data_IF_073847916269
#
_entry.id   IF_073847916269
#
_cell.length_a   1.000
_cell.length_b   1.000
_cell.length_c   1.000
_cell.angle_alpha   90.00
_cell.angle_beta   90.00
_cell.angle_gamma   90.00
#
_symmetry.space_group_name_H-M   'P 1'
#
loop_
_entity.id
_entity.type
_entity.pdbx_description
1 polymer ?
#
# COMPACT_ATOMS: atom_id res chain seq x y z
N UNK A 1 9.34 -10.44 -13.42
CA UNK A 1 9.43 -11.53 -12.07
C UNK A 1 10.08 -9.88 -11.12
N UNK A 2 9.24 -10.13 -10.09
CA UNK A 2 9.35 -8.74 -9.26
C UNK A 2 10.22 -9.19 -8.38
N UNK A 3 11.26 -8.18 -7.70
CA UNK A 3 12.43 -8.09 -6.94
C UNK A 3 12.02 -8.28 -5.89
N UNK A 4 12.56 -9.42 -5.31
CA UNK A 4 13.09 -9.52 -3.86
C UNK A 4 13.92 -9.12 -3.42
N UNK A 5 13.35 -8.07 -2.72
CA UNK A 5 14.25 -6.87 -2.44
C UNK A 5 15.00 -6.84 -0.72
N UNK A 6 15.00 -7.46 -0.09
CA UNK A 6 15.93 -7.72 0.95
C UNK A 6 15.47 -9.14 1.75
N UNK A 7 15.96 -9.70 2.57
CA UNK A 7 15.76 -10.95 3.36
C UNK A 7 17.11 -10.80 4.22
N UNK A 8 16.64 -10.71 5.46
CA UNK A 8 17.72 -11.68 6.55
C UNK A 8 16.95 -13.10 7.12
N UNK A 9 18.38 -13.55 6.99
CA UNK A 9 18.22 -15.33 7.62
C UNK A 9 18.89 -15.11 9.18
N UNK A 10 17.84 -15.32 9.94
CA UNK A 10 17.67 -15.14 11.32
C UNK A 10 17.77 -16.77 12.42
N UNK A 11 18.01 -17.98 11.85
CA UNK A 11 17.43 -18.79 12.81
C UNK A 11 18.38 -20.14 12.65
N UNK A 12 19.35 -20.63 13.57
CA UNK A 12 19.10 -22.21 13.38
C UNK A 12 18.50 -22.88 14.73
N UNK A 13 17.97 -24.08 14.27
CA UNK A 13 17.30 -24.63 15.03
C UNK A 13 17.19 -25.89 15.17
N UNK A 14 18.39 -26.66 15.52
CA UNK A 14 18.48 -28.26 16.40
C UNK A 14 20.35 -28.87 16.09
N UNK A 15 20.87 -28.74 17.09
CA UNK A 15 21.55 -29.62 17.31
C UNK A 15 21.03 -29.67 18.64
N UNK A 16 20.71 -31.46 19.42
CA UNK A 16 20.90 -31.74 21.04
C UNK A 16 21.36 -30.24 21.98
N UNK A 17 22.33 -29.61 21.28
CA UNK A 17 23.28 -28.19 22.29
C UNK A 17 23.18 -26.83 21.71
N UNK A 18 22.54 -26.85 20.63
CA UNK A 18 22.11 -25.33 19.83
C UNK A 18 21.28 -24.56 21.06
N UNK A 19 21.25 -23.27 21.31
CA UNK A 19 20.65 -22.39 21.26
C UNK A 19 20.76 -21.42 19.66
N UNK A 20 19.21 -21.15 20.00
CA UNK A 20 18.92 -20.13 18.59
C UNK A 20 19.75 -19.07 17.92
N UNK A 21 20.36 -19.26 17.04
CA UNK A 21 21.50 -18.63 16.05
C UNK A 21 20.96 -17.80 15.11
N UNK A 22 21.37 -16.28 15.49
CA UNK A 22 21.12 -15.51 14.74
C UNK A 22 22.32 -14.82 13.93
N UNK A 23 22.20 -14.81 12.66
CA UNK A 23 23.10 -14.22 11.54
C UNK A 23 22.71 -13.40 10.62
N UNK A 24 22.66 -12.17 10.78
CA UNK A 24 22.41 -11.01 9.95
C UNK A 24 23.28 -11.33 8.71
N UNK A 25 22.51 -11.62 7.57
CA UNK A 25 23.38 -11.38 6.43
C UNK A 25 22.49 -9.93 5.80
N UNK A 26 23.67 -8.90 5.64
CA UNK A 26 22.60 -8.03 5.01
C UNK A 26 22.95 -8.33 3.34
N UNK A 27 21.64 -8.07 2.90
CA UNK A 27 21.15 -8.76 1.58
C UNK A 27 21.19 -10.07 1.11
N UNK A 28 20.17 -11.19 1.00
CA UNK A 28 20.07 -11.16 -0.14
C UNK A 28 20.07 -10.09 -1.55
N UNK A 29 21.67 -10.30 -2.00
CA UNK A 29 21.85 -9.60 -3.07
C UNK A 29 21.50 -9.62 -4.24
N UNK A 30 19.49 -9.08 -4.29
CA UNK A 30 19.09 -8.62 -5.88
C UNK A 30 19.50 -7.85 -6.20
N UNK A 31 20.88 -7.76 -7.04
CA UNK A 31 20.98 -6.37 -7.51
C UNK A 31 20.22 -6.12 -8.92
N UNK A 32 19.97 -5.16 -9.55
CA UNK A 32 19.11 -4.83 -10.63
C UNK A 32 19.93 -5.52 -12.06
N UNK A 33 20.90 -5.71 -12.04
CA UNK A 33 21.34 -6.88 -12.81
C UNK A 33 20.87 -8.32 -12.91
N UNK A 34 20.55 -8.87 -11.90
CA UNK A 34 19.61 -10.09 -11.66
C UNK A 34 21.55 -11.07 -11.16
N UNK A 35 22.18 -10.78 -10.46
CA UNK A 35 23.76 -11.79 -10.07
C UNK A 35 23.42 -11.78 -8.81
N UNK A 36 22.85 -12.78 -8.21
CA UNK A 36 22.99 -13.13 -6.89
C UNK A 36 24.36 -14.01 -6.44
N UNK A 37 24.71 -13.56 -5.26
CA UNK A 37 25.66 -13.60 -4.60
C UNK A 37 25.34 -14.86 -3.50
N UNK A 38 25.63 -16.20 -3.50
CA UNK A 38 25.19 -17.34 -2.58
C UNK A 38 25.88 -16.69 -0.94
N UNK A 39 24.77 -17.28 -0.17
CA UNK A 39 24.82 -16.77 1.10
C UNK A 39 25.96 -17.77 1.43
N UNK A 40 27.13 -17.70 2.54
CA UNK A 40 27.57 -18.71 3.34
C UNK A 40 27.51 -18.62 4.84
N UNK A 41 27.13 -19.73 4.56
CA UNK A 41 26.24 -20.02 6.28
C UNK A 41 27.45 -21.26 7.07
N UNK A 42 27.97 -20.62 8.04
CA UNK A 42 28.95 -20.96 8.97
C UNK A 42 27.55 -22.02 10.25
N UNK A 43 27.03 -23.50 9.97
CA UNK A 43 26.57 -24.11 10.64
C UNK A 43 27.01 -25.03 11.40
N UNK A 44 28.73 -25.07 11.41
CA UNK A 44 29.22 -25.10 12.78
C UNK A 44 30.20 -24.20 13.99
N UNK A 45 29.77 -22.98 13.59
CA UNK A 45 30.19 -21.91 14.52
C UNK A 45 30.29 -22.01 15.86
N UNK A 46 29.08 -22.68 16.61
CA UNK A 46 28.46 -22.66 18.12
C UNK A 46 28.49 -23.88 18.39
N UNK A 47 29.31 -25.22 17.78
CA UNK A 47 29.49 -26.09 18.69
C UNK A 47 30.70 -26.12 19.71
N UNK A 48 29.64 -24.68 21.17
CA UNK A 48 30.78 -25.03 22.11
C UNK A 48 31.01 -26.09 22.90
N UNK A 49 30.73 -27.45 22.60
CA UNK A 49 31.07 -28.44 23.49
C UNK A 49 32.31 -29.55 22.52
N UNK A 50 32.52 -28.77 21.39
CA UNK A 50 33.54 -29.14 20.65
C UNK A 50 33.53 -30.96 20.35
N UNK A 51 32.19 -31.18 20.43
CA UNK A 51 31.78 -32.70 19.76
C UNK A 51 31.98 -32.95 18.14
N UNK A 52 31.50 -32.23 17.59
CA UNK A 52 31.69 -31.88 16.00
C UNK A 52 33.06 -31.67 15.71
N UNK A 53 32.99 -32.12 14.79
CA UNK A 53 34.14 -31.92 13.60
C UNK A 53 34.34 -31.71 12.20
N UNK A 54 33.21 -32.04 11.43
CA UNK A 54 33.09 -31.54 10.15
C UNK A 54 31.77 -31.82 9.85
N UNK A 55 31.27 -30.49 9.10
CA UNK A 55 30.06 -31.17 8.35
C UNK A 55 30.20 -31.95 7.39
N UNK A 56 29.21 -32.75 7.41
CA UNK A 56 29.41 -34.14 6.61
C UNK A 56 28.21 -34.02 5.46
N UNK A 57 27.67 -34.09 5.09
CA UNK A 57 26.68 -34.06 4.07
C UNK A 57 25.18 -32.89 4.28
N UNK A 58 24.82 -32.05 3.35
CA UNK A 58 23.32 -32.33 3.23
C UNK A 58 22.53 -32.40 2.93
N UNK A 59 21.33 -32.44 2.64
CA UNK A 59 19.77 -33.19 2.22
C UNK A 59 18.42 -32.40 1.62
N UNK A 60 18.09 -32.62 0.93
CA UNK A 60 16.57 -31.50 0.52
C UNK A 60 15.42 -32.09 1.40
N UNK A 61 15.40 -32.81 2.27
CA UNK A 61 14.33 -33.27 2.90
C UNK A 61 13.30 -34.09 2.32
N UNK A 62 13.70 -34.68 1.21
CA UNK A 62 13.14 -35.31 0.28
C UNK A 62 12.59 -36.93 0.57
N UNK A 63 13.54 -37.71 1.90
CA UNK A 63 13.66 -38.62 1.82
C UNK A 63 11.85 -38.99 2.32
N UNK A 64 11.10 -39.63 1.62
CA UNK A 64 10.11 -40.55 1.72
C UNK A 64 9.47 -41.46 2.78
N UNK A 65 9.79 -41.22 4.10
CA UNK A 65 9.45 -42.09 4.90
C UNK A 65 10.22 -42.85 5.74
N UNK A 66 10.66 -41.57 6.66
CA UNK A 66 11.57 -42.47 7.91
C UNK A 66 12.61 -41.42 8.74
N UNK A 67 12.99 -42.07 9.99
CA UNK A 67 13.09 -41.17 11.03
C UNK A 67 14.82 -40.91 10.63
N UNK A 68 15.17 -40.93 9.47
CA UNK A 68 16.45 -41.62 9.06
C UNK A 68 16.77 -40.53 6.94
N UNK A 69 16.89 -39.75 6.87
CA UNK A 69 17.25 -39.49 5.39
C UNK A 69 18.53 -39.93 5.11
N UNK A 70 18.29 -41.30 3.90
CA UNK A 70 19.56 -42.14 3.45
C UNK A 70 20.76 -41.80 2.84
N UNK A 71 20.38 -40.40 2.41
CA UNK A 71 21.34 -39.49 1.77
C UNK A 71 22.65 -39.38 2.73
N UNK A 72 22.15 -38.39 4.14
CA UNK A 72 23.06 -38.50 5.00
C UNK A 72 24.43 -38.96 5.54
N UNK A 73 24.05 -40.07 4.73
CA UNK A 73 25.43 -41.26 5.35
C UNK A 73 26.48 -41.17 4.65
N UNK A 74 26.18 -40.62 3.14
CA UNK A 74 27.23 -40.96 2.27
C UNK A 74 27.97 -39.30 2.14
N UNK A 75 29.29 -39.10 2.88
CA UNK A 75 29.94 -38.06 3.12
C UNK A 75 29.36 -37.17 1.45
N UNK A 76 29.31 -35.65 1.55
CA UNK A 76 29.58 -34.73 0.48
C UNK A 76 30.68 -34.36 0.51
N UNK A 77 31.67 -34.41 -0.58
CA UNK A 77 32.67 -34.15 -1.00
C UNK A 77 32.76 -32.34 -1.38
N UNK A 78 33.28 -31.36 -0.50
CA UNK A 78 33.71 -30.32 -1.31
C UNK A 78 33.05 -29.61 -2.83
N UNK A 79 32.17 -28.84 -2.60
CA UNK A 79 31.61 -29.18 -3.94
C UNK A 79 31.52 -27.34 -4.21
N UNK A 80 32.36 -27.09 -5.70
CA UNK A 80 31.58 -26.02 -6.22
C UNK A 80 30.22 -25.52 -6.45
N UNK A 81 29.61 -24.17 -6.07
CA UNK A 81 28.45 -24.10 -6.22
C UNK A 81 27.66 -24.72 -7.53
N UNK A 82 28.47 -24.77 -8.48
CA UNK A 82 27.46 -25.20 -9.90
C UNK A 82 27.11 -26.83 -9.68
N UNK A 83 28.13 -27.74 -9.20
CA UNK A 83 28.04 -29.17 -9.20
C UNK A 83 26.61 -29.38 -7.86
N UNK A 84 26.59 -29.07 -7.14
CA UNK A 84 25.51 -29.53 -6.00
C UNK A 84 24.10 -30.01 -6.68
N UNK A 85 23.40 -31.36 -6.51
CA UNK A 85 21.97 -31.39 -6.41
C UNK A 85 21.22 -31.06 -5.18
N UNK A 86 22.02 -31.02 -4.29
CA UNK A 86 21.32 -30.95 -3.01
C UNK A 86 20.48 -29.11 -2.93
N UNK A 87 19.20 -29.25 -3.27
CA UNK A 87 18.46 -28.37 -3.15
C UNK A 87 17.74 -28.34 -1.22
N UNK A 88 16.97 -27.23 -1.03
CA UNK A 88 16.82 -27.17 0.60
C UNK A 88 14.94 -27.60 0.16
N UNK A 89 13.99 -27.51 1.02
CA UNK A 89 12.85 -27.63 1.08
C UNK A 89 11.97 -26.80 0.06
N UNK A 90 12.48 -25.38 -0.31
CA UNK A 90 11.72 -24.87 -0.94
C UNK A 90 13.05 -24.39 -2.29
N UNK A 91 13.66 -25.37 -2.75
CA UNK A 91 14.50 -25.42 -3.86
C UNK A 91 15.78 -24.29 -3.81
N UNK A 92 15.96 -23.45 -3.28
CA UNK A 92 17.37 -23.12 -2.91
C UNK A 92 18.04 -24.21 -3.06
N UNK A 93 19.20 -23.86 -3.63
CA UNK A 93 20.20 -24.91 -4.37
C UNK A 93 21.58 -24.80 -2.61
N UNK A 94 22.11 -25.85 -2.21
CA UNK A 94 22.91 -25.71 -1.11
C UNK A 94 23.98 -26.71 -1.55
N UNK A 95 25.43 -26.36 -1.07
CA UNK A 95 26.81 -27.17 -0.73
C UNK A 95 27.10 -27.21 0.35
N UNK A 96 28.11 -28.07 0.05
CA UNK A 96 29.11 -27.72 1.27
C UNK A 96 30.58 -27.29 0.50
N UNK A 97 31.13 -25.87 1.12
CA UNK A 97 32.37 -25.10 0.33
C UNK A 97 33.80 -25.26 1.15
N UNK A 98 34.64 -25.19 0.26
CA UNK A 98 36.02 -25.99 0.65
C UNK A 98 36.08 -25.76 1.83
N UNK A 99 36.10 -24.45 2.53
CA UNK A 99 36.10 -24.07 4.18
C UNK A 99 35.33 -24.66 5.07
N UNK A 100 34.04 -25.73 4.93
CA UNK A 100 33.31 -26.22 5.59
C UNK A 100 32.08 -25.69 6.03
N UNK A 101 31.89 -24.44 5.24
CA UNK A 101 30.47 -23.97 5.43
C UNK A 101 29.09 -24.58 4.47
N UNK A 102 28.00 -24.17 4.37
CA UNK A 102 26.98 -24.59 3.55
C UNK A 102 27.43 -23.08 2.81
N UNK A 103 26.78 -23.14 1.78
CA UNK A 103 26.29 -22.40 0.55
C UNK A 103 24.78 -22.34 0.36
N UNK A 104 24.61 -21.23 0.53
CA UNK A 104 23.06 -21.18 -0.04
C UNK A 104 22.45 -20.31 -1.07
N UNK A 105 21.96 -20.64 -2.45
CA UNK A 105 21.72 -19.97 -3.58
C UNK A 105 19.87 -19.94 -3.58
N UNK A 106 19.94 -18.49 -2.80
CA UNK A 106 18.34 -18.15 -3.05
C UNK A 106 17.42 -18.07 -4.49
N UNK A 107 18.52 -17.76 -5.23
CA UNK A 107 18.29 -17.66 -6.95
C UNK A 107 17.43 -18.83 -7.57
N UNK A 108 17.97 -19.80 -6.83
CA UNK A 108 17.27 -20.93 -7.58
C UNK A 108 15.71 -21.52 -6.59
N UNK A 109 15.74 -20.45 -5.54
CA UNK A 109 13.96 -21.02 -4.69
C UNK A 109 13.46 -21.39 -5.77
N UNK A 110 12.35 -21.77 -5.46
CA UNK A 110 11.01 -22.47 -6.29
C UNK A 110 10.08 -21.29 -6.76
N UNK A 111 9.40 -21.03 -8.03
CA UNK A 111 8.34 -20.11 -8.13
C UNK A 111 7.34 -19.69 -7.29
N UNK A 112 7.22 -20.53 -6.43
CA UNK A 112 6.15 -20.70 -5.32
C UNK A 112 6.80 -20.13 -4.31
N UNK A 113 7.99 -20.24 -3.96
CA UNK A 113 8.58 -19.82 -2.95
C UNK A 113 9.04 -18.35 -3.27
N UNK A 114 9.07 -18.44 -4.18
CA UNK A 114 9.55 -16.65 -4.63
C UNK A 114 8.44 -15.79 -5.05
N UNK A 115 7.48 -16.25 -4.87
CA UNK A 115 6.11 -15.90 -5.37
C UNK A 115 5.05 -15.49 -3.75
N UNK A 116 5.67 -16.89 -3.16
CA UNK A 116 5.51 -15.88 -1.24
C UNK A 116 6.58 -14.67 -0.81
N UNK A 117 7.45 -15.08 -1.12
CA UNK A 117 8.43 -13.75 -0.68
C UNK A 117 8.18 -12.05 -1.18
N UNK A 118 7.87 -12.39 -2.33
CA UNK A 118 7.40 -10.97 -2.90
C UNK A 118 5.74 -10.87 -2.53
N UNK A 119 4.86 -11.62 -1.89
CA UNK A 119 4.37 -11.03 -1.01
C UNK A 119 4.25 -10.54 0.64
N UNK A 120 5.47 -10.73 0.67
CA UNK A 120 5.41 -10.20 2.07
C UNK A 120 6.03 -8.45 2.44
N UNK A 121 5.23 -8.41 3.32
CA UNK A 121 5.15 -6.92 3.90
C UNK A 121 6.26 -6.88 4.75
N UNK A 122 6.70 -5.40 4.82
CA UNK A 122 7.95 -5.56 6.43
C UNK A 122 7.41 -5.52 7.67
N UNK A 123 8.43 -6.58 8.20
CA UNK A 123 8.45 -7.31 9.47
C UNK A 123 7.90 -8.76 9.27
N UNK A 124 7.25 -8.78 8.12
CA UNK A 124 6.96 -10.78 7.83
C UNK A 124 7.87 -11.39 7.05
N UNK A 125 7.49 -12.53 7.43
CA UNK A 125 8.74 -13.62 6.96
C UNK A 125 8.23 -14.74 6.26
N UNK A 126 9.74 -15.43 5.58
CA UNK A 126 9.04 -16.61 5.03
C UNK A 126 9.84 -17.62 5.26
N UNK A 127 10.23 -18.72 5.99
CA UNK A 127 10.85 -19.83 6.37
C UNK A 127 11.26 -20.94 5.22
N UNK A 128 12.66 -21.25 5.12
CA UNK A 128 13.06 -22.17 4.45
C UNK A 128 13.93 -23.40 4.90
N UNK A 129 14.13 -23.91 4.80
CA UNK A 129 15.06 -25.55 5.45
C UNK A 129 15.63 -26.32 4.89
N UNK A 130 16.68 -27.31 5.48
CA UNK A 130 17.39 -27.91 4.57
C UNK A 130 18.11 -28.51 5.91
N UNK A 131 18.56 -30.15 5.75
CA UNK A 131 19.21 -30.86 6.80
C UNK A 131 20.44 -31.43 6.54
N UNK A 132 21.24 -31.06 7.51
CA UNK A 132 22.45 -31.20 7.63
C UNK A 132 22.93 -32.36 8.32
N UNK A 133 24.27 -33.13 8.11
CA UNK A 133 24.58 -33.88 8.80
C UNK A 133 26.16 -33.95 9.55
N UNK A 134 26.40 -33.91 10.64
CA UNK A 134 28.04 -33.62 11.28
C UNK A 134 28.81 -35.35 11.48
N UNK A 135 29.48 -35.17 11.13
CA UNK A 135 30.81 -36.35 11.83
C UNK A 135 31.01 -35.80 13.50
N UNK A 136 30.80 -36.38 14.55
CA UNK A 136 31.21 -36.05 16.14
C UNK A 136 32.48 -36.64 15.61
N UNK A 137 33.27 -36.06 17.07
CA UNK A 137 34.89 -36.92 17.44
C UNK A 137 34.79 -38.55 17.77
N UNK A 138 34.20 -38.83 18.10
CA UNK A 138 34.00 -40.34 17.63
C UNK A 138 33.47 -41.11 16.67
N UNK A 139 33.83 -40.18 15.81
CA UNK A 139 33.31 -40.35 14.79
C UNK A 139 31.63 -41.10 13.81
N UNK A 140 30.70 -40.70 14.98
CA UNK A 140 29.83 -41.47 14.89
C UNK A 140 28.97 -40.02 13.85
N UNK A 141 28.09 -40.33 13.17
CA UNK A 141 26.98 -39.12 12.37
C UNK A 141 25.56 -38.73 13.72
N UNK A 142 25.96 -37.22 13.65
CA UNK A 142 24.24 -36.63 13.92
C UNK A 142 23.73 -35.75 12.81
N UNK A 143 22.69 -35.40 13.11
CA UNK A 143 21.84 -34.50 11.81
C UNK A 143 21.22 -33.46 12.46
N UNK A 144 20.44 -32.06 11.99
CA UNK A 144 20.20 -31.09 12.13
C UNK A 144 19.35 -30.39 10.83
N UNK A 145 18.68 -29.61 11.34
CA UNK A 145 17.91 -28.85 10.38
C UNK A 145 18.33 -27.47 10.54
N UNK A 146 19.01 -26.50 9.71
CA UNK A 146 19.08 -25.24 9.69
C UNK A 146 17.74 -24.68 8.87
N UNK A 147 17.37 -23.66 9.47
CA UNK A 147 16.14 -23.03 8.89
C UNK A 147 16.39 -21.31 8.22
N UNK A 148 16.22 -20.81 7.54
CA UNK A 148 16.37 -19.81 6.75
C UNK A 148 15.09 -18.95 6.82
N UNK A 149 15.33 -17.77 7.73
CA UNK A 149 14.31 -16.87 7.43
C UNK A 149 14.53 -15.71 6.59
N UNK A 150 13.30 -15.78 6.03
CA UNK A 150 13.61 -14.19 4.75
C UNK A 150 12.71 -13.29 5.04
N UNK A 151 12.88 -11.95 5.82
CA UNK A 151 12.31 -10.94 5.84
C UNK A 151 11.77 -10.23 4.64
N UNK A 152 10.84 -9.97 4.94
CA UNK A 152 9.68 -9.11 3.88
C UNK A 152 10.09 -7.52 4.12
N UNK A 153 9.96 -7.17 2.58
CA UNK A 153 10.28 -5.62 2.51
C UNK A 153 8.70 -5.05 1.75
N UNK A 154 8.62 -3.82 2.69
CA UNK A 154 7.11 -3.41 1.91
C UNK A 154 7.59 -2.78 0.54
N UNK A 155 6.24 -3.37 -0.57
CA UNK A 155 6.39 -2.89 -1.93
C UNK A 155 5.79 -1.55 -2.06
N UNK A 156 6.16 -0.76 -2.66
CA UNK A 156 4.88 0.97 -2.85
C UNK A 156 3.82 0.01 -3.66
N UNK A 157 2.44 0.96 -3.06
CA UNK A 157 1.51 0.54 -4.13
C UNK A 157 1.33 1.74 -4.96
N UNK A 158 0.24 1.45 -5.97
CA UNK A 158 0.19 2.10 -6.92
C UNK A 158 -1.60 2.41 -7.21
N UNK A 159 -1.89 3.84 -7.33
CA UNK A 159 -3.27 4.20 -7.34
C UNK A 159 -3.37 4.91 -8.97
N UNK A 160 -4.31 4.49 -9.97
CA UNK A 160 -4.91 4.87 -10.74
C UNK A 160 -6.36 4.78 -10.74
N UNK A 161 -6.77 5.33 -12.50
CA UNK A 161 -8.19 5.24 -11.89
C UNK A 161 -8.88 6.68 -12.13
N UNK A 162 -10.26 6.67 -12.56
CA UNK A 162 -10.92 8.69 -12.30
C UNK A 162 -10.17 9.14 -11.23
N UNK A 163 -10.02 10.25 -11.09
CA UNK A 163 -10.03 11.11 -9.82
C UNK A 163 -10.59 12.48 -9.84
N UNK A 164 -10.94 13.14 -11.04
CA UNK A 164 -11.54 13.94 -11.42
C UNK A 164 -13.12 13.81 -11.14
N UNK A 165 -14.04 15.06 -11.21
CA UNK A 165 -15.04 14.68 -11.28
C UNK A 165 -15.66 16.45 -11.74
N UNK A 166 -16.92 16.41 -12.13
CA UNK A 166 -17.90 17.89 -12.21
C UNK A 166 -19.16 17.94 -11.13
N UNK A 167 -19.81 19.36 -11.25
CA UNK A 167 -20.53 19.18 -10.51
C UNK A 167 -21.03 20.96 -10.98
N UNK A 168 -22.05 21.24 -11.10
CA UNK A 168 -23.28 22.61 -11.76
C UNK A 168 -24.16 22.52 -10.60
N UNK A 169 -23.88 24.31 -9.85
CA UNK A 169 -25.16 24.32 -9.47
C UNK A 169 -26.21 24.79 -9.97
N UNK A 170 -27.47 24.31 -9.47
CA UNK A 170 -28.45 24.90 -10.23
C UNK A 170 -29.56 23.99 -11.18
N UNK A 171 -28.19 23.02 -11.82
CA UNK A 171 -28.32 22.31 -12.91
C UNK A 171 -28.61 20.83 -12.68
N UNK A 172 -29.98 20.22 -12.82
CA UNK A 172 -30.56 18.84 -11.91
C UNK A 172 -29.89 18.04 -13.58
N UNK A 173 -29.52 17.54 -12.48
CA UNK A 173 -28.62 16.07 -12.70
C UNK A 173 -27.40 16.41 -13.10
N UNK A 174 -26.97 17.59 -12.69
CA UNK A 174 -25.55 17.93 -12.92
C UNK A 174 -24.95 17.79 -11.68
N UNK A 175 -25.83 18.04 -10.20
CA UNK A 175 -25.69 18.18 -8.64
C UNK A 175 -24.67 17.12 -8.45
N UNK A 176 -23.93 16.27 -9.20
CA UNK A 176 -23.22 14.61 -8.67
C UNK A 176 -22.22 14.56 -9.49
N UNK A 177 -21.34 14.11 -8.80
CA UNK A 177 -19.86 13.45 -9.64
C UNK A 177 -19.50 12.07 -9.00
N UNK A 178 -19.11 11.42 -9.92
CA UNK A 178 -18.69 9.96 -9.43
C UNK A 178 -17.29 9.23 -10.29
N UNK A 179 -16.96 8.17 -9.70
CA UNK A 179 -15.38 7.74 -10.23
C UNK A 179 -15.12 6.75 -9.40
N UNK A 180 -14.03 5.75 -10.49
CA UNK A 180 -13.27 5.25 -9.59
C UNK A 180 -12.20 4.98 -9.36
N UNK A 181 -11.21 4.43 -8.77
CA UNK A 181 -9.44 4.20 -8.15
C UNK A 181 -9.41 2.90 -8.06
N UNK A 182 -8.06 2.24 -8.72
CA UNK A 182 -8.11 1.25 -8.15
C UNK A 182 -6.52 1.45 -7.63
N UNK A 183 -6.52 0.37 -6.65
CA UNK A 183 -4.57 0.06 -5.66
C UNK A 183 -4.38 -1.28 -6.13
N UNK A 184 -3.10 -0.79 -6.67
CA UNK A 184 -2.10 -2.62 -6.82
C UNK A 184 -0.76 -2.21 -5.70
N UNK A 185 -0.71 -3.28 -5.11
CA UNK A 185 0.33 -3.54 -4.49
C UNK A 185 0.89 -5.26 -4.66
N UNK A 186 2.13 -5.14 -4.25
CA UNK A 186 2.36 -6.47 -4.24
C UNK A 186 2.54 -7.20 -3.26
N UNK A 187 2.79 -6.44 -2.04
CA UNK A 187 2.04 -7.38 -0.61
C UNK A 187 0.92 -7.87 -0.78
N UNK A 188 1.04 -8.99 0.59
CA UNK A 188 -0.07 -9.84 0.20
C UNK A 188 -1.27 -9.22 0.68
N UNK A 189 -2.58 -8.88 0.09
CA UNK A 189 -3.64 -8.02 1.24
C UNK A 189 -3.97 -6.83 0.93
N UNK A 190 -2.90 -6.33 0.52
CA UNK A 190 -2.42 -4.73 0.53
C UNK A 190 -2.85 -3.86 -0.22
N UNK A 191 -3.54 -4.62 -1.69
CA UNK A 191 -4.25 -4.00 -2.81
C UNK A 191 -5.64 -3.58 -2.18
N UNK A 192 -5.90 -2.54 -1.17
CA UNK A 192 -7.00 -1.85 -0.85
C UNK A 192 -6.53 -0.58 -0.03
N UNK A 193 -7.78 -0.03 -0.09
CA UNK A 193 -7.52 1.61 0.42
C UNK A 193 -7.67 1.50 1.88
N UNK A 194 -7.05 2.81 2.51
CA UNK A 194 -7.38 3.11 3.75
C UNK A 194 -8.73 3.70 3.73
N UNK A 195 -9.43 3.37 4.75
CA UNK A 195 -10.93 4.68 5.15
C UNK A 195 -10.50 5.53 5.04
N UNK A 196 -11.16 6.96 4.26
CA UNK A 196 -10.91 8.23 5.05
C UNK A 196 -11.00 8.68 6.12
N UNK A 197 -10.90 9.54 6.74
CA UNK A 197 -11.79 10.31 8.14
C UNK A 197 -12.63 10.53 7.58
N UNK A 198 -13.94 10.27 8.53
CA UNK A 198 -15.44 10.53 8.21
C UNK A 198 -15.32 12.29 8.06
N UNK A 199 -14.23 13.09 8.66
CA UNK A 199 -14.51 14.23 8.81
C UNK A 199 -13.82 14.85 7.44
N UNK A 200 -13.15 14.17 6.70
CA UNK A 200 -12.40 14.56 5.42
C UNK A 200 -13.17 14.50 4.50
N UNK A 201 -14.50 13.49 4.29
CA UNK A 201 -15.49 13.55 3.36
C UNK A 201 -16.40 14.39 3.45
N UNK A 202 -16.43 15.93 4.30
CA UNK A 202 -17.20 16.55 4.30
C UNK A 202 -16.59 18.27 3.14
N UNK A 203 -17.10 17.73 2.18
CA UNK A 203 -15.96 19.16 1.59
C UNK A 203 -17.28 20.59 1.84
N UNK A 204 -16.51 22.26 1.10
CA UNK A 204 -17.16 23.10 1.39
C UNK A 204 -18.08 22.81 0.85
N UNK A 205 -18.23 23.22 -0.02
CA UNK A 205 -19.76 22.59 -1.29
C UNK A 205 -20.54 21.66 -1.32
N UNK A 206 -19.83 20.38 -0.92
CA UNK A 206 -21.09 19.33 -0.93
C UNK A 206 -20.02 18.10 0.09
N UNK A 207 -20.67 16.55 -0.50
CA UNK A 207 -20.33 15.81 0.65
C UNK A 207 -19.60 14.18 -0.43
N UNK A 208 -18.55 13.97 -0.31
CA UNK A 208 -17.63 12.58 -0.73
C UNK A 208 -18.40 11.52 -0.03
N UNK A 209 -18.61 10.34 -0.61
CA UNK A 209 -18.59 8.91 -0.27
C UNK A 209 -17.30 8.41 -0.57
N UNK A 210 -16.81 7.20 -0.33
CA UNK A 210 -15.50 6.19 -0.48
C UNK A 210 -15.73 5.29 -0.47
N UNK A 211 -15.74 4.30 -1.29
CA UNK A 211 -15.71 2.92 -0.83
C UNK A 211 -14.68 2.08 -0.90
N UNK A 212 -13.61 2.20 0.66
CA UNK A 212 -12.05 1.49 0.60
C UNK A 212 -11.85 0.14 -0.30
N UNK A 213 -12.82 -0.49 -0.73
CA UNK A 213 -12.86 -1.88 -1.29
C UNK A 213 -12.81 -1.98 -2.49
N UNK A 214 -13.66 -0.88 -2.57
CA UNK A 214 -13.80 -0.90 -4.72
C UNK A 214 -13.12 0.33 -5.07
N UNK A 215 -12.67 1.32 -4.34
CA UNK A 215 -12.41 2.39 -4.55
C UNK A 215 -13.39 3.57 -5.29
N UNK A 216 -14.52 2.72 -5.43
CA UNK A 216 -15.55 3.68 -5.80
C UNK A 216 -15.79 4.97 -4.76
N UNK A 217 -15.88 6.19 -5.30
CA UNK A 217 -16.18 7.21 -5.00
C UNK A 217 -17.35 8.21 -5.57
N UNK A 218 -18.00 9.02 -5.21
CA UNK A 218 -19.17 10.17 -5.38
C UNK A 218 -18.74 11.08 -4.68
N UNK A 219 -19.68 12.51 -4.96
CA UNK A 219 -19.64 13.75 -4.17
C UNK A 219 -21.14 14.23 -5.09
N UNK A 220 -21.88 14.71 -3.93
CA UNK A 220 -22.79 15.32 -3.40
C UNK A 220 -23.08 16.89 -3.52
N UNK A 221 -23.84 17.82 -4.69
CA UNK A 221 -22.96 18.66 -4.07
C UNK A 221 -24.53 19.50 -3.30
N UNK A 222 -24.15 20.53 -2.05
CA UNK A 222 -25.12 20.63 -1.46
C UNK A 222 -25.49 22.16 -1.82
N UNK A 223 -26.14 22.43 -2.85
CA UNK A 223 -26.71 23.30 -3.51
C UNK A 223 -26.74 24.70 -2.57
N UNK A 224 -27.10 25.00 -1.56
CA UNK A 224 -27.44 25.82 -0.38
C UNK A 224 -25.88 26.65 -0.19
N UNK A 225 -25.28 25.12 -0.28
CA UNK A 225 -23.54 25.87 -0.07
C UNK A 225 -22.99 26.27 -1.39
N UNK A 226 -23.14 26.46 -2.27
CA UNK A 226 -22.86 26.85 -3.41
C UNK A 226 -23.88 28.20 -4.58
N UNK A 227 -25.41 27.71 -4.12
CA UNK A 227 -26.22 29.02 -4.09
C UNK A 227 -25.57 30.70 -3.95
N UNK A 228 -24.18 31.08 -3.75
CA UNK A 228 -23.57 32.33 -3.44
C UNK A 228 -23.06 32.53 -4.62
N UNK A 229 -22.28 31.81 -5.76
CA UNK A 229 -21.50 31.48 -7.03
C UNK A 229 -22.01 31.97 -7.61
N UNK A 230 -21.56 33.22 -8.01
CA UNK A 230 -21.47 33.64 -9.88
C UNK A 230 -21.67 32.88 -10.96
N UNK A 231 -22.38 33.25 -11.89
CA UNK A 231 -22.61 32.62 -13.51
C UNK A 231 -21.18 32.39 -13.83
N UNK A 232 -20.86 31.33 -13.76
CA UNK A 232 -19.43 30.54 -14.42
C UNK A 232 -18.16 30.94 -13.03
N UNK A 233 -18.21 30.90 -12.42
CA UNK A 233 -17.62 30.87 -11.06
C UNK A 233 -17.14 29.58 -10.78
N UNK A 234 -15.81 29.40 -10.49
CA UNK A 234 -15.30 27.72 -10.70
C UNK A 234 -14.37 27.97 -9.18
N UNK A 235 -14.83 26.41 -8.35
CA UNK A 235 -14.20 26.03 -7.20
C UNK A 235 -14.33 24.98 -6.86
N UNK A 236 -13.57 24.38 -5.96
CA UNK A 236 -13.05 23.10 -5.44
C UNK A 236 -13.70 22.17 -4.72
N UNK A 237 -13.82 21.05 -4.38
CA UNK A 237 -13.87 20.66 -3.60
C UNK A 237 -12.81 19.05 -3.52
N UNK A 238 -11.87 18.84 -2.52
CA UNK A 238 -10.75 17.86 -3.08
C UNK A 238 -11.01 16.59 -1.58
N UNK A 239 -10.47 15.52 -1.72
CA UNK A 239 -10.99 14.29 -1.27
C UNK A 239 -9.31 13.15 -1.36
N UNK A 240 -8.53 13.33 -0.18
CA UNK A 240 -7.39 12.62 -0.49
C UNK A 240 -7.74 10.89 0.14
N UNK A 241 -7.42 10.22 -0.84
CA UNK A 241 -7.08 9.02 -0.33
C UNK A 241 -5.92 8.21 -0.51
N UNK A 242 -5.72 7.22 0.53
CA UNK A 242 -4.56 6.41 0.74
C UNK A 242 -4.01 4.70 0.58
N UNK A 243 -3.54 4.70 0.06
CA UNK A 243 -3.23 2.52 -0.06
C UNK A 243 -3.53 2.14 1.73
N UNK A 244 -3.82 1.37 1.46
CA UNK A 244 -3.57 0.42 2.97
C UNK A 244 -2.32 0.70 3.92
N UNK A 245 -1.22 0.62 2.96
CA UNK A 245 -0.03 0.32 3.41
C UNK A 245 1.20 2.59 3.83
N UNK A 246 -0.11 3.12 3.13
CA UNK A 246 0.54 4.57 2.93
C UNK A 246 1.53 5.34 2.25
N UNK A 247 1.84 4.28 1.39
CA UNK A 247 3.52 4.46 0.56
C UNK A 247 2.66 5.26 -1.08
N UNK A 248 1.30 4.97 -1.42
CA UNK A 248 0.50 5.50 -1.83
C UNK A 248 -0.63 6.83 -2.13
N UNK A 249 -0.46 8.60 -2.34
CA UNK A 249 -2.21 8.75 -1.90
C UNK A 249 -2.40 9.42 -3.30
N UNK A 250 -3.85 9.40 -3.79
CA UNK A 250 -4.38 10.06 -4.62
C UNK A 250 -5.61 11.33 -4.10
N UNK A 251 -5.61 12.53 -4.92
CA UNK A 251 -6.54 13.50 -4.62
C UNK A 251 -7.68 13.39 -5.54
N UNK A 252 -8.22 13.43 -4.75
CA UNK A 252 -10.02 13.20 -6.11
C UNK A 252 -10.25 14.43 -5.81
N UNK A 253 -10.27 15.25 -6.95
CA UNK A 253 -10.76 17.14 -7.10
C UNK A 253 -12.25 17.11 -7.84
N UNK A 254 -13.00 17.87 -7.41
CA UNK A 254 -14.43 17.82 -7.82
C UNK A 254 -14.34 19.42 -8.15
N UNK A 255 -14.61 19.67 -9.29
CA UNK A 255 -14.88 20.92 -10.01
C UNK A 255 -16.36 21.35 -9.86
N UNK A 256 -16.72 22.59 -9.22
CA UNK A 256 -18.21 22.90 -9.01
C UNK A 256 -18.44 24.44 -9.04
N UNK A 257 -18.88 24.39 -10.91
CA UNK A 257 -19.07 25.71 -11.27
C UNK A 257 -20.84 26.30 -11.15
N UNK A 258 -20.89 27.41 -10.48
CA UNK A 258 -21.91 28.32 -9.76
C UNK A 258 -22.96 28.41 -11.11
N UNK A 259 -24.11 28.87 -11.03
CA UNK A 259 -24.99 29.57 -11.98
C UNK A 259 -25.22 30.95 -11.50
N UNK A 260 -26.31 31.61 -12.62
CA UNK A 260 -26.20 32.82 -12.31
C UNK A 260 -27.99 32.86 -11.75
N UNK A 261 -28.06 33.34 -10.65
CA UNK A 261 -29.41 33.49 -9.85
C UNK A 261 -30.43 35.12 -10.83
N UNK A 262 -31.53 35.55 -10.83
CA UNK A 262 -31.97 35.99 -11.12
C UNK A 262 -32.09 36.76 -10.09
N UNK A 263 -32.14 38.44 -10.30
CA UNK A 263 -32.03 39.53 -9.21
C UNK A 263 -33.70 39.78 -8.97
N UNK A 264 -33.94 39.79 -7.78
CA UNK A 264 -35.75 39.70 -7.65
C UNK A 264 -35.33 41.13 -7.37
N UNK A 265 -36.83 42.06 -7.54
CA UNK A 265 -36.83 43.54 -7.70
C UNK A 265 -38.05 43.85 -7.05
N UNK A 266 -38.50 44.37 -6.26
CA UNK A 266 -39.53 45.07 -5.28
C UNK A 266 -39.75 46.38 -5.30
N UNK A 267 -40.93 46.85 -5.53
CA UNK A 267 -40.92 48.74 -5.57
C UNK A 267 -42.40 48.77 -4.60
N UNK A 268 -42.19 49.82 -3.48
CA UNK A 268 -43.24 50.17 -2.93
C UNK A 268 -44.42 50.35 -4.02
N UNK A 269 -45.79 50.53 -3.78
CA UNK A 269 -46.92 50.71 -4.22
C UNK A 269 -47.60 51.52 -3.53
N UNK A 270 -47.73 52.97 -3.89
CA UNK A 270 -48.28 53.65 -3.05
C UNK A 270 -49.73 54.38 -4.06
N UNK A 271 -50.52 54.30 -3.49
CA UNK A 271 -51.90 54.82 -4.12
C UNK A 271 -52.26 56.62 -3.27
N UNK A 272 -52.25 57.04 -4.53
CA UNK A 272 -52.35 58.62 -4.15
C UNK A 272 -54.24 58.92 -4.75
N UNK A 273 -55.08 59.52 -3.34
CA UNK A 273 -56.27 59.79 -3.01
C UNK A 273 -55.58 61.55 -3.49
N UNK A 274 -56.37 62.39 -4.88
CA UNK A 274 -57.30 63.28 -5.20
C UNK A 274 -57.67 63.82 -3.43
N UNK A 275 -57.25 65.11 -2.80
CA UNK A 275 -58.65 66.04 -2.48
C UNK A 275 -58.40 67.49 -2.81
N UNK A 276 -59.38 68.32 -2.62
CA UNK A 276 -60.13 69.65 -3.04
C UNK A 276 -59.04 70.76 -2.30
N UNK A 277 -57.76 69.99 -1.71
CA UNK A 277 -57.22 70.98 -0.98
C UNK A 277 -55.91 71.24 -1.42
N UNK A 278 -55.52 72.51 -1.72
CA UNK A 278 -54.04 73.10 -2.37
C UNK A 278 -53.03 72.92 -1.65
N UNK A 279 -52.87 71.41 -0.76
CA UNK A 279 -51.27 71.01 -0.59
C UNK A 279 -50.95 70.12 -1.53
N UNK A 280 -49.81 70.32 -1.61
CA UNK A 280 -48.97 69.30 -2.52
C UNK A 280 -49.26 68.14 -2.43
N UNK A 281 -49.44 67.61 -2.88
CA UNK A 281 -49.35 65.34 -2.95
C UNK A 281 -48.03 65.14 -3.29
N UNK A 282 -47.06 64.04 -1.84
CA UNK A 282 -45.91 63.86 -2.64
C UNK A 282 -46.47 62.65 -1.98
N UNK A 283 -45.77 61.27 -2.66
CA UNK A 283 -45.03 60.11 -1.96
C UNK A 283 -43.38 59.77 -1.99
N UNK A 284 -42.67 58.51 -1.26
CA UNK A 284 -41.74 58.34 -1.47
C UNK A 284 -41.98 56.95 -1.11
N UNK A 285 -40.97 56.52 -2.14
CA UNK A 285 -41.49 55.19 -2.38
C UNK A 285 -39.66 54.05 -2.05
N UNK A 286 -39.63 53.16 -1.76
CA UNK A 286 -38.25 52.17 -1.80
C UNK A 286 -38.29 51.05 -3.00
N UNK A 287 -36.94 51.45 -3.36
CA UNK A 287 -36.48 49.85 -4.78
C UNK A 287 -35.41 49.23 -3.97
N UNK A 288 -36.28 47.64 -3.72
CA UNK A 288 -35.19 46.99 -3.08
C UNK A 288 -34.73 46.10 -4.50
N UNK A 289 -33.88 45.48 -4.70
CA UNK A 289 -33.25 44.51 -5.34
C UNK A 289 -32.13 43.89 -4.45
N UNK A 290 -32.51 42.83 -4.69
CA UNK A 290 -31.83 41.55 -3.92
C UNK A 290 -31.50 40.81 -4.75
N UNK A 291 -30.20 39.99 -4.82
CA UNK A 291 -29.71 38.79 -5.65
C UNK A 291 -28.62 38.16 -4.77
N UNK A 292 -28.87 36.83 -5.12
CA UNK A 292 -28.15 35.78 -4.43
C UNK A 292 -27.21 35.24 -4.46
N UNK A 293 -26.64 35.84 -5.87
CA UNK A 293 -24.59 35.80 -6.33
C UNK A 293 -24.56 36.88 -5.51
N UNK A 294 -23.12 36.33 -4.87
CA UNK A 294 -22.47 37.59 -4.03
C UNK A 294 -21.89 38.94 -4.86
N UNK A 295 -22.10 39.02 -5.88
CA UNK A 295 -21.37 39.68 -6.95
C UNK A 295 -22.63 41.59 -7.08
N UNK A 296 -23.55 41.48 -6.49
CA UNK A 296 -25.10 42.13 -6.84
C UNK A 296 -25.50 43.03 -5.99
N UNK A 297 -25.03 43.60 -4.81
CA UNK A 297 -25.39 44.22 -4.08
C UNK A 297 -25.16 46.18 -4.44
N UNK A 298 -26.08 46.58 -5.21
CA UNK A 298 -25.81 48.25 -5.85
C UNK A 298 -26.89 48.47 -4.91
N UNK A 299 -26.59 49.18 -3.73
CA UNK A 299 -27.90 49.73 -3.23
C UNK A 299 -28.57 50.83 -4.41
N UNK A 300 -29.67 50.94 -3.89
CA UNK A 300 -30.97 51.59 -4.85
C UNK A 300 -30.98 53.10 -4.25
N UNK A 301 -30.97 53.77 -5.11
CA UNK A 301 -30.78 55.52 -4.22
C UNK A 301 -32.05 55.88 -4.49
N UNK A 302 -32.86 56.54 -3.94
CA UNK A 302 -33.92 56.98 -3.04
C UNK A 302 -34.12 58.25 -4.65
N UNK A 303 -35.15 57.41 -5.25
CA UNK A 303 -35.92 58.46 -6.46
C UNK A 303 -36.20 59.77 -5.72
N UNK A 304 -36.78 60.68 -5.09
CA UNK A 304 -37.36 61.93 -4.47
C UNK A 304 -38.18 63.16 -5.48
#
# INVERSE_FOLDING_TARGET
MAAITKGIVTSFGNTPQAVDDVFNASALGIGSSGSYAPILIDVMANDKAGGAKTLYSLDNADSLGGIRPTDLLTQDLARTEAASTDTSLNGARIWITADGQVGYDASTLSSAALAQIQGLGAGQYFTDTFTYAIRMANGTLSWATAQIKIAGTNDAATISGTSTGSAVEDTEGQLHAEGTLSVTDLDAGQNVFQAPPPASLNGTYGTFTFNALTGQWTYDLDHAKADHLYGGEVVHDTLVVTSFDGTASRTIDVTVTGTNDAADLSADVEELTEGDTAAAISTSGQLTIDDQDHRHQRRGGSVG
#
